data_IF_656308126869
#
_entry.id   IF_656308126869
#
_cell.length_a   1.000
_cell.length_b   1.000
_cell.length_c   1.000
_cell.angle_alpha   90.00
_cell.angle_beta   90.00
_cell.angle_gamma   90.00
#
_symmetry.space_group_name_H-M   'P 1'
#
loop_
_entity.id
_entity.type
_entity.pdbx_description
1 polymer ?
#
# COMPACT_ATOMS: atom_id res chain seq x y z
N UNK A 1 -13.32 5.39 -9.09
CA UNK A 1 -12.38 5.19 -7.78
C UNK A 1 -11.59 3.46 -7.52
N UNK A 2 -10.32 3.27 -7.93
CA UNK A 2 -9.44 2.53 -8.27
C UNK A 2 -9.10 1.75 -6.42
N UNK A 3 -9.61 0.52 -5.66
CA UNK A 3 -9.70 0.53 -4.73
C UNK A 3 -8.54 -0.98 -5.20
N UNK A 4 -8.52 -1.41 -6.18
CA UNK A 4 -7.80 -2.40 -6.91
C UNK A 4 -6.36 -2.94 -5.94
N UNK A 5 -5.55 -1.78 -6.34
CA UNK A 5 -4.40 -0.95 -5.77
C UNK A 5 -4.34 -1.03 -4.05
N UNK A 6 -5.14 -0.43 -3.68
CA UNK A 6 -5.47 -0.77 -2.19
C UNK A 6 -5.51 -1.77 -1.66
N UNK A 7 -6.42 -2.80 -2.33
CA UNK A 7 -6.15 -4.46 -1.68
C UNK A 7 -5.28 -4.76 -1.71
N UNK A 8 -4.66 -4.63 -2.74
CA UNK A 8 -3.41 -5.53 -2.92
C UNK A 8 -2.42 -5.34 -1.68
N UNK A 9 -2.26 -4.27 -1.35
CA UNK A 9 -1.65 -3.64 -0.40
C UNK A 9 -1.78 -4.39 0.71
N UNK A 10 -3.09 -3.80 0.96
CA UNK A 10 -3.52 -4.94 2.20
C UNK A 10 -3.19 -5.68 2.63
N UNK A 11 -3.78 -6.84 1.69
CA UNK A 11 -3.45 -7.85 1.21
C UNK A 11 -1.68 -8.44 1.33
N UNK A 12 -0.83 -7.45 1.02
CA UNK A 12 0.42 -7.86 1.64
C UNK A 12 0.85 -7.41 2.78
N UNK A 13 0.40 -6.88 3.23
CA UNK A 13 0.62 -6.24 4.81
C UNK A 13 -0.28 -7.32 5.21
N UNK A 14 -0.58 -8.22 5.06
CA UNK A 14 -1.76 -9.00 6.15
C UNK A 14 -1.18 -10.20 5.99
N UNK A 15 -0.32 -10.60 4.78
CA UNK A 15 0.63 -11.67 4.70
C UNK A 15 1.85 -11.63 5.70
N UNK A 16 2.30 -10.54 5.26
CA UNK A 16 4.38 -9.85 5.63
C UNK A 16 4.09 -9.33 6.64
N UNK A 17 2.93 -8.63 7.32
CA UNK A 17 3.00 -7.96 8.05
C UNK A 17 3.48 -6.74 7.99
N UNK A 18 4.63 -6.51 7.05
CA UNK A 18 4.52 -4.98 7.13
C UNK A 18 4.71 -4.64 5.40
N UNK A 19 4.93 -3.55 4.46
CA UNK A 19 5.31 -3.55 3.06
C UNK A 19 6.52 -2.24 2.71
N UNK A 20 6.98 -2.30 1.66
CA UNK A 20 7.90 -1.38 1.46
C UNK A 20 7.15 -0.55 -0.07
N UNK A 21 7.74 0.42 -0.07
CA UNK A 21 7.49 1.39 -1.25
C UNK A 21 8.03 0.31 -2.86
N UNK A 22 9.11 -0.18 -2.71
CA UNK A 22 9.94 -0.38 -3.79
C UNK A 22 8.84 -2.33 -3.58
N UNK A 23 8.55 -2.42 -3.09
CA UNK A 23 7.91 -3.89 -3.31
C UNK A 23 6.49 -3.80 -3.67
N UNK A 24 5.76 -2.85 -3.06
CA UNK A 24 4.49 -2.42 -3.78
C UNK A 24 4.85 -1.90 -5.32
N UNK A 25 5.75 -0.82 -5.62
CA UNK A 25 5.80 -0.69 -6.80
C UNK A 25 5.93 -1.85 -7.95
N UNK A 26 6.66 -2.90 -7.26
CA UNK A 26 6.82 -3.86 -8.32
C UNK A 26 5.87 -4.94 -8.57
N UNK A 27 5.51 -4.71 -7.21
CA UNK A 27 3.78 -5.87 -7.09
C UNK A 27 2.60 -5.31 -7.93
N UNK A 28 2.86 -3.94 -7.72
CA UNK A 28 1.39 -2.88 -8.73
C UNK A 28 1.74 -2.64 -9.96
N UNK A 29 2.79 -2.68 -10.07
CA UNK A 29 3.33 -1.63 -11.55
C UNK A 29 3.04 -0.09 -11.25
N UNK A 30 2.16 0.11 -10.16
CA UNK A 30 2.09 1.45 -10.54
C UNK A 30 3.46 2.34 -9.63
N UNK A 31 3.48 3.89 -10.02
CA UNK A 31 4.90 4.54 -9.65
C UNK A 31 4.94 4.61 -8.08
N UNK A 32 6.26 4.81 -7.82
CA UNK A 32 6.34 5.22 -6.64
C UNK A 32 5.37 6.32 -5.86
N UNK A 33 5.36 7.66 -6.28
CA UNK A 33 4.56 8.54 -5.95
C UNK A 33 3.49 8.43 -5.52
N UNK A 34 2.48 7.42 -6.87
CA UNK A 34 1.45 6.59 -6.50
C UNK A 34 1.10 5.78 -5.22
N UNK A 35 2.34 5.15 -4.82
CA UNK A 35 2.31 4.03 -3.88
C UNK A 35 2.53 4.96 -2.61
N UNK A 36 3.34 5.85 -2.50
CA UNK A 36 2.99 6.39 -1.14
C UNK A 36 2.01 7.40 -1.29
N UNK A 37 1.57 8.22 -1.76
CA UNK A 37 -0.16 8.63 -1.80
C UNK A 37 -1.07 7.55 -1.48
N UNK A 38 -0.79 6.28 -1.50
CA UNK A 38 -1.52 4.94 -1.43
C UNK A 38 -1.77 4.54 0.00
N UNK A 39 -0.47 4.77 0.35
CA UNK A 39 -0.12 4.58 2.11
C UNK A 39 -0.51 5.72 2.84
N UNK A 40 -0.09 7.25 2.59
CA UNK A 40 -0.47 7.77 3.21
C UNK A 40 -2.49 8.18 3.25
N UNK A 41 -2.83 7.53 2.24
CA UNK A 41 -4.22 7.17 2.08
C UNK A 41 -4.78 6.16 3.17
N UNK A 42 -4.19 5.33 2.92
CA UNK A 42 -4.76 4.01 3.88
C UNK A 42 -4.14 4.38 5.02
N UNK A 43 -3.14 4.91 5.86
CA UNK A 43 -2.91 5.40 6.95
C UNK A 43 -4.04 6.04 7.51
N UNK A 44 -4.46 7.39 6.74
CA UNK A 44 -5.24 8.30 7.52
C UNK A 44 -6.60 7.50 7.44
N UNK A 45 -7.36 6.06 7.00
CA UNK A 45 -8.34 5.86 6.91
C UNK A 45 -7.98 4.70 8.10
N UNK A 46 -6.83 4.79 8.60
CA UNK A 46 -6.68 3.66 9.96
C UNK A 46 -6.10 2.31 9.63
N UNK A 47 -6.15 1.72 8.24
CA UNK A 47 -5.67 0.64 7.69
C UNK A 47 -4.27 0.47 8.07
N UNK A 48 -3.69 1.14 8.08
CA UNK A 48 -2.16 0.87 8.90
C UNK A 48 -2.13 1.32 9.42
N UNK A 49 -1.06 0.70 10.25
CA UNK A 49 -0.57 0.83 11.45
C UNK A 49 1.05 1.35 11.90
N UNK A 50 1.26 2.99 11.64
CA UNK A 50 2.96 2.97 11.68
C UNK A 50 3.40 2.86 12.86
N UNK A 51 4.38 2.73 13.05
CA UNK A 51 4.89 2.34 14.64
C UNK A 51 6.14 3.22 14.67
#
# INVERSE_FOLDING_TARGET
MDNQRHRIILNELDKKGNVTVASLVELTGASESSIRRDLVELDHQGFLKRV
#
